data_IF_028371865775
#
_entry.id   IF_028371865775
#
_cell.length_a   1.000
_cell.length_b   1.000
_cell.length_c   1.000
_cell.angle_alpha   90.00
_cell.angle_beta   90.00
_cell.angle_gamma   90.00
#
_symmetry.space_group_name_H-M   'P 1'
#
loop_
_entity.id
_entity.type
_entity.pdbx_description
1 polymer ?
#
# COMPACT_ATOMS: atom_id res chain seq x y z
N UNK A 1 -23.23 -7.49 -15.66
CA UNK A 1 -23.26 -6.58 -15.13
C UNK A 1 -21.81 -6.06 -16.04
N UNK A 2 -22.44 -4.75 -16.40
CA UNK A 2 -21.02 -4.05 -17.02
C UNK A 2 -20.10 -3.16 -16.16
N UNK A 3 -18.30 -3.43 -16.01
CA UNK A 3 -17.72 -2.48 -15.18
C UNK A 3 -18.41 -1.57 -15.04
N UNK A 4 -17.90 -0.24 -15.95
CA UNK A 4 -19.38 1.29 -15.87
C UNK A 4 -20.38 1.08 -15.56
N UNK A 5 -21.77 0.00 -15.41
CA UNK A 5 -23.01 0.15 -14.56
C UNK A 5 -22.51 -0.17 -13.41
N UNK A 6 -21.76 -0.55 -12.78
CA UNK A 6 -21.29 -1.05 -11.18
C UNK A 6 -20.36 0.12 -10.35
N UNK A 7 -19.70 0.65 -11.68
CA UNK A 7 -19.59 2.02 -11.25
C UNK A 7 -20.08 3.27 -10.73
N UNK A 8 -20.69 3.45 -11.45
CA UNK A 8 -22.26 4.39 -11.70
C UNK A 8 -23.08 4.17 -10.75
N UNK A 9 -23.57 2.74 -10.38
CA UNK A 9 -24.46 2.79 -9.20
C UNK A 9 -23.47 2.58 -7.90
N UNK A 10 -22.58 2.55 -7.88
CA UNK A 10 -21.26 3.32 -6.68
C UNK A 10 -21.42 5.21 -6.45
N UNK A 11 -21.31 5.67 -7.65
CA UNK A 11 -21.20 6.90 -7.64
C UNK A 11 -22.93 7.20 -7.21
N UNK A 12 -23.75 6.32 -7.42
CA UNK A 12 -25.62 6.78 -7.62
C UNK A 12 -25.51 6.84 -5.88
N UNK A 13 -25.21 6.04 -5.15
CA UNK A 13 -24.61 5.45 -3.90
C UNK A 13 -24.37 6.41 -3.24
N UNK A 14 -23.42 7.28 -3.65
CA UNK A 14 -22.18 8.24 -2.83
C UNK A 14 -21.22 7.34 -2.19
N UNK A 15 -20.98 6.24 -2.59
CA UNK A 15 -19.46 5.61 -2.21
C UNK A 15 -18.27 5.97 -2.87
N UNK A 16 -18.70 6.00 -4.00
CA UNK A 16 -17.29 7.26 -4.79
C UNK A 16 -17.95 8.45 -5.89
N UNK A 17 -16.91 9.40 -5.72
CA UNK A 17 -16.97 10.37 -6.86
C UNK A 17 -16.68 10.20 -7.89
N UNK A 18 -17.73 10.62 -9.04
CA UNK A 18 -17.68 10.45 -10.74
C UNK A 18 -16.42 10.86 -11.06
N UNK A 19 -15.74 10.13 -11.76
CA UNK A 19 -14.40 10.83 -12.50
C UNK A 19 -14.55 10.62 -14.05
N UNK A 20 -14.10 11.17 -14.80
CA UNK A 20 -13.78 10.86 -16.30
C UNK A 20 -12.54 10.15 -16.44
N UNK A 21 -11.56 10.18 -15.45
CA UNK A 21 -10.23 9.48 -16.09
C UNK A 21 -10.59 7.87 -15.87
N UNK A 22 -11.66 8.01 -14.35
CA UNK A 22 -11.52 6.58 -13.74
C UNK A 22 -12.45 5.93 -15.17
N UNK A 23 -13.56 6.66 -15.85
CA UNK A 23 -14.47 5.68 -16.87
C UNK A 23 -13.65 5.42 -17.78
N UNK A 24 -12.68 6.05 -18.63
CA UNK A 24 -11.42 5.77 -19.54
C UNK A 24 -10.57 4.48 -19.04
N UNK A 25 -10.41 4.35 -17.94
CA UNK A 25 -9.98 3.30 -17.16
C UNK A 25 -10.76 2.04 -17.04
N UNK A 26 -12.12 2.08 -17.04
CA UNK A 26 -12.79 1.29 -17.38
C UNK A 26 -13.30 0.79 -18.21
N UNK A 27 -13.19 1.58 -19.36
CA UNK A 27 -13.38 0.91 -20.72
C UNK A 27 -12.30 -0.20 -21.43
N UNK A 28 -10.97 0.31 -21.15
CA UNK A 28 -10.16 -0.79 -20.57
C UNK A 28 -9.84 -1.47 -20.25
N UNK A 29 -10.30 -1.53 -19.25
CA UNK A 29 -10.84 -3.18 -18.12
C UNK A 29 -11.62 -3.53 -18.85
N UNK A 30 -12.77 -3.23 -19.35
CA UNK A 30 -13.85 -4.09 -20.08
C UNK A 30 -13.58 -4.47 -21.07
N UNK A 31 -12.11 -3.99 -21.87
CA UNK A 31 -12.09 -4.39 -23.18
C UNK A 31 -11.08 -6.05 -22.87
N UNK A 32 -9.86 -5.44 -21.91
CA UNK A 32 -9.55 -6.84 -21.28
C UNK A 32 -10.54 -8.03 -20.62
N UNK A 33 -11.87 -7.58 -20.12
CA UNK A 33 -12.09 -8.63 -19.78
C UNK A 33 -13.04 -9.23 -20.86
N UNK A 34 -13.11 -8.79 -21.94
CA UNK A 34 -14.37 -9.27 -23.01
C UNK A 34 -13.19 -10.13 -23.93
N UNK A 35 -11.95 -9.50 -23.93
CA UNK A 35 -10.84 -10.47 -24.38
C UNK A 35 -10.99 -11.67 -23.66
N UNK A 36 -10.51 -11.68 -22.33
CA UNK A 36 -10.60 -12.94 -21.73
C UNK A 36 -11.72 -13.95 -21.60
N UNK A 37 -12.83 -13.38 -21.70
CA UNK A 37 -14.22 -14.13 -21.95
C UNK A 37 -14.57 -14.62 -23.37
N UNK A 38 -13.43 -14.34 -24.67
CA UNK A 38 -13.87 -14.67 -26.00
C UNK A 38 -13.00 -16.37 -25.23
N UNK A 39 -13.90 -17.47 -26.10
CA UNK A 39 -13.54 -18.96 -25.92
C UNK A 39 -12.15 -18.74 -27.01
N UNK A 40 -10.64 -19.48 -26.63
CA UNK A 40 -9.33 -19.80 -26.84
C UNK A 40 -9.95 -20.62 -28.52
N UNK A 41 -10.58 -20.08 -29.26
CA UNK A 41 -10.82 -21.04 -30.91
C UNK A 41 -9.37 -21.37 -31.44
N UNK A 42 -9.51 -22.59 -31.58
CA UNK A 42 -8.90 -24.05 -31.99
C UNK A 42 -8.61 -23.60 -33.72
N UNK A 43 -9.38 -22.54 -34.39
CA UNK A 43 -9.02 -22.42 -35.78
C UNK A 43 -8.22 -21.21 -36.16
N UNK A 44 -7.97 -20.46 -34.90
CA UNK A 44 -7.49 -19.01 -35.02
C UNK A 44 -6.24 -19.24 -35.48
N UNK A 45 -5.86 -19.13 -36.71
CA UNK A 45 -4.22 -18.27 -37.35
C UNK A 45 -3.71 -17.67 -36.92
N UNK A 46 -3.30 -17.27 -36.07
CA UNK A 46 -2.67 -15.99 -35.28
C UNK A 46 -3.25 -16.20 -33.75
N UNK A 47 -2.28 -16.90 -32.43
CA UNK A 47 -2.35 -16.18 -31.26
C UNK A 47 -2.53 -14.97 -31.08
N UNK A 48 -4.13 -14.20 -31.10
CA UNK A 48 -3.88 -13.08 -30.30
C UNK A 48 -3.20 -12.87 -29.42
N UNK A 49 -2.20 -12.08 -29.15
CA UNK A 49 -1.72 -11.78 -28.21
C UNK A 49 -2.55 -10.56 -27.24
N UNK A 50 -3.11 -10.80 -25.94
CA UNK A 50 -4.03 -10.41 -25.24
C UNK A 50 -3.17 -9.56 -24.17
N UNK A 51 -3.28 -8.21 -24.47
CA UNK A 51 -2.14 -7.01 -23.56
C UNK A 51 -2.99 -6.90 -22.00
N UNK A 52 -1.97 -7.16 -21.16
CA UNK A 52 -2.46 -6.63 -19.44
C UNK A 52 -2.77 -5.12 -19.47
N UNK A 53 -2.45 -4.49 -18.60
CA UNK A 53 -2.78 -3.13 -18.04
C UNK A 53 -1.55 -3.10 -17.26
N UNK A 54 -1.37 -1.98 -17.14
CA UNK A 54 -0.18 -1.23 -16.37
C UNK A 54 -0.91 0.15 -15.92
N UNK A 55 -1.50 0.40 -14.97
CA UNK A 55 -2.15 1.68 -14.66
C UNK A 55 -1.21 2.51 -13.54
N UNK A 56 -0.78 3.27 -13.64
CA UNK A 56 -0.16 4.42 -12.67
C UNK A 56 -0.54 5.67 -12.67
N UNK A 57 -0.16 6.25 -11.66
CA UNK A 57 -0.73 7.24 -10.64
C UNK A 57 -0.40 7.80 -9.69
N UNK A 58 -0.64 8.91 -9.00
CA UNK A 58 -0.41 9.56 -7.61
C UNK A 58 -1.28 8.36 -6.63
N UNK A 59 -1.02 8.46 -5.77
CA UNK A 59 -2.01 7.87 -4.99
C UNK A 59 -3.40 8.48 -4.53
N UNK A 60 -4.17 7.66 -4.16
CA UNK A 60 -5.81 8.32 -3.72
C UNK A 60 -6.48 8.45 -5.43
N UNK A 61 -5.67 8.17 -6.19
CA UNK A 61 -6.98 8.12 -7.33
C UNK A 61 -7.33 7.07 -7.56
N UNK A 62 -7.58 6.27 -6.80
CA UNK A 62 -8.91 5.27 -7.08
C UNK A 62 -7.95 3.76 -7.84
N UNK A 63 -6.71 3.79 -7.80
CA UNK A 63 -6.17 2.72 -8.76
C UNK A 63 -6.85 1.39 -8.06
N UNK A 64 -6.49 1.08 -6.45
CA UNK A 64 -6.82 -0.13 -6.15
C UNK A 64 -8.50 -0.58 -6.08
N UNK A 65 -9.23 0.59 -5.91
CA UNK A 65 -10.84 0.25 -6.03
C UNK A 65 -10.84 -0.19 -7.14
N UNK A 66 -10.40 0.39 -8.78
CA UNK A 66 -10.83 0.11 -9.65
C UNK A 66 -10.18 -1.41 -10.28
N UNK A 67 -9.05 -1.65 -9.57
CA UNK A 67 -8.79 -3.00 -9.67
C UNK A 67 -9.15 -4.09 -8.94
N UNK A 68 -9.80 -3.76 -7.67
CA UNK A 68 -10.73 -4.44 -7.19
C UNK A 68 -12.13 -4.91 -7.33
N UNK A 69 -13.14 -3.42 -8.39
CA UNK A 69 -14.25 -3.60 -8.85
C UNK A 69 -13.27 -4.65 -10.12
N UNK A 70 -12.91 -4.74 -11.15
CA UNK A 70 -12.56 -5.54 -12.19
C UNK A 70 -12.06 -6.70 -12.05
N UNK A 71 -11.40 -6.73 -10.97
CA UNK A 71 -11.39 -8.27 -10.40
C UNK A 71 -12.54 -8.98 -9.81
N UNK A 72 -13.66 -8.59 -8.87
CA UNK A 72 -14.83 -8.66 -8.77
C UNK A 72 -15.75 -9.03 -9.81
N UNK A 73 -15.36 -8.67 -11.03
CA UNK A 73 -16.41 -8.25 -11.86
C UNK A 73 -15.64 -9.28 -13.24
N UNK A 74 -14.85 -9.13 -13.35
CA UNK A 74 -13.81 -10.18 -14.58
C UNK A 74 -14.53 -11.33 -14.16
N UNK A 75 -15.48 -12.38 -15.64
CA UNK A 75 -16.02 -13.84 -15.68
C UNK A 75 -14.46 -14.76 -15.74
N UNK A 76 -12.94 -14.37 -16.14
CA UNK A 76 -12.41 -15.51 -15.62
C UNK A 76 -12.11 -15.89 -14.31
N UNK A 77 -12.80 -17.58 -14.30
CA UNK A 77 -12.68 -18.06 -13.22
C UNK A 77 -10.96 -18.46 -12.80
N UNK A 78 -10.02 -18.13 -13.71
CA UNK A 78 -8.49 -18.98 -13.30
C UNK A 78 -8.03 -16.79 -13.25
N UNK A 79 -8.18 -16.53 -11.99
CA UNK A 79 -7.83 -15.33 -11.28
C UNK A 79 -7.24 -15.11 -10.31
N UNK A 80 -6.22 -14.33 -9.97
CA UNK A 80 -5.18 -14.59 -8.52
C UNK A 80 -5.08 -12.81 -8.50
N UNK A 81 -5.04 -12.61 -7.10
CA UNK A 81 -4.80 -11.02 -6.99
C UNK A 81 -3.87 -11.13 -6.11
N UNK A 82 -2.53 -10.33 -5.66
CA UNK A 82 -1.77 -10.48 -4.42
C UNK A 82 -0.92 -8.52 -4.59
N UNK A 83 -0.93 -8.46 -3.54
CA UNK A 83 -0.27 -7.36 -2.73
C UNK A 83 1.30 -7.76 -3.46
N UNK A 84 2.10 -6.69 -3.88
CA UNK A 84 2.98 -7.36 -5.02
C UNK A 84 4.69 -7.98 -3.68
N UNK A 85 4.66 -7.57 -2.47
CA UNK A 85 5.68 -7.86 -2.12
C UNK A 85 4.83 -9.27 -1.13
N UNK A 86 3.96 -9.57 -1.08
CA UNK A 86 3.54 -10.89 -0.44
C UNK A 86 3.72 -12.16 -1.45
N UNK A 87 3.80 -11.29 -2.94
CA UNK A 87 4.05 -12.55 -4.30
C UNK A 87 5.46 -13.04 -4.10
N UNK A 88 6.32 -11.78 -3.76
CA UNK A 88 7.53 -11.88 -4.20
C UNK A 88 8.12 -12.67 -2.98
N UNK A 89 7.64 -12.66 -1.68
CA UNK A 89 7.82 -13.61 -0.27
C UNK A 89 7.38 -15.16 -0.82
N UNK A 90 6.22 -15.08 -1.88
CA UNK A 90 6.17 -16.56 -2.04
C UNK A 90 6.82 -17.17 -3.01
N UNK A 91 7.30 -16.06 -4.32
CA UNK A 91 8.50 -17.01 -4.70
C UNK A 91 9.53 -17.41 -4.15
N UNK A 92 10.42 -15.87 -3.68
CA UNK A 92 11.67 -16.38 -2.47
C UNK A 92 11.19 -17.71 -1.89
N UNK A 93 10.05 -17.76 -1.23
CA UNK A 93 10.11 -19.25 -0.73
C UNK A 93 10.30 -20.79 -1.32
N UNK A 94 9.02 -20.48 -2.66
CA UNK A 94 9.64 -21.44 -3.71
C UNK A 94 11.23 -21.06 -4.12
N UNK A 95 11.81 -20.64 -5.07
CA UNK A 95 12.93 -20.74 -5.53
C UNK A 95 13.85 -21.16 -4.24
N UNK A 96 13.83 -21.07 -3.25
CA UNK A 96 14.40 -21.44 -2.29
C UNK A 96 14.34 -23.05 -1.96
N UNK A 97 13.20 -23.88 -2.18
CA UNK A 97 12.93 -25.05 -2.44
C UNK A 97 13.04 -25.77 -3.51
N UNK A 98 13.69 -24.74 -4.60
CA UNK A 98 14.15 -25.29 -5.83
C UNK A 98 15.68 -24.66 -6.36
N UNK A 99 16.30 -24.92 -5.59
CA UNK A 99 17.75 -24.97 -5.01
C UNK A 99 18.42 -25.62 -6.04
N UNK A 100 18.99 -25.65 -6.53
CA UNK A 100 19.67 -26.83 -7.97
C UNK A 100 18.68 -27.25 -8.92
N UNK A 101 17.89 -26.32 -8.99
CA UNK A 101 17.09 -26.89 -10.54
C UNK A 101 17.55 -26.18 -11.40
N UNK A 102 17.48 -26.85 -12.83
CA UNK A 102 17.74 -25.37 -14.19
C UNK A 102 16.36 -24.92 -13.82
N UNK A 103 16.22 -23.76 -14.42
CA UNK A 103 15.11 -22.49 -14.61
C UNK A 103 13.85 -22.85 -13.41
N UNK A 104 14.53 -22.77 -12.31
CA UNK A 104 13.31 -22.49 -11.22
C UNK A 104 12.06 -21.87 -11.34
N UNK A 105 12.32 -20.34 -11.94
CA UNK A 105 11.17 -19.44 -12.41
C UNK A 105 10.75 -20.25 -13.33
N UNK A 106 10.65 -20.79 -14.54
CA UNK A 106 10.10 -21.50 -15.62
C UNK A 106 9.30 -22.36 -14.64
N UNK A 107 9.62 -23.14 -13.76
CA UNK A 107 9.14 -24.36 -12.86
C UNK A 107 7.65 -23.34 -12.39
N UNK A 108 8.04 -22.49 -11.85
CA UNK A 108 7.53 -21.80 -10.76
C UNK A 108 5.92 -20.82 -11.89
N UNK A 109 6.08 -20.57 -12.89
CA UNK A 109 5.84 -19.86 -13.63
C UNK A 109 4.10 -20.70 -14.05
N UNK A 110 5.30 -21.98 -14.68
CA UNK A 110 4.30 -23.22 -15.22
C UNK A 110 3.33 -23.66 -14.00
N UNK A 111 3.74 -23.33 -12.76
CA UNK A 111 3.06 -23.81 -11.14
C UNK A 111 1.68 -22.58 -11.40
N UNK A 112 2.01 -21.83 -11.00
CA UNK A 112 0.92 -20.42 -10.85
C UNK A 112 0.20 -20.64 -12.35
N UNK A 113 0.38 -20.96 -13.66
CA UNK A 113 -0.23 -21.02 -14.70
C UNK A 113 -1.39 -22.19 -14.94
N UNK A 114 -1.33 -22.93 -13.75
CA UNK A 114 -2.14 -24.06 -14.09
C UNK A 114 -3.56 -23.20 -12.96
N UNK A 115 -3.61 -22.64 -12.74
CA UNK A 115 -4.48 -21.64 -11.71
C UNK A 115 -4.85 -20.52 -12.00
N UNK A 116 -3.88 -20.39 -12.81
CA UNK A 116 -4.23 -18.21 -12.71
C UNK A 116 -3.67 -18.17 -14.24
N UNK A 117 -4.77 -17.66 -14.99
CA UNK A 117 -4.72 -16.91 -16.54
C UNK A 117 -4.67 -15.50 -15.89
N UNK A 118 -5.36 -14.79 -15.34
CA UNK A 118 -4.97 -13.46 -15.15
C UNK A 118 -4.25 -13.41 -13.70
N UNK A 119 -3.11 -12.78 -13.64
CA UNK A 119 -2.55 -12.04 -12.55
C UNK A 119 -3.05 -10.56 -11.99
N UNK A 120 -3.48 -10.45 -11.41
CA UNK A 120 -3.89 -8.95 -10.92
C UNK A 120 -2.42 -8.59 -9.26
N UNK A 121 -1.16 -7.56 -10.13
CA UNK A 121 -0.56 -7.14 -8.66
C UNK A 121 -1.32 -5.68 -7.95
N UNK A 122 -1.69 -5.73 -7.16
CA UNK A 122 -1.87 -4.30 -6.52
C UNK A 122 -0.58 -3.79 -5.64
N UNK A 123 -0.12 -2.64 -5.55
CA UNK A 123 0.97 -1.53 -5.23
C UNK A 123 2.21 -2.05 -5.68
N UNK A 124 2.40 -2.02 -6.98
CA UNK A 124 3.57 -2.59 -7.31
C UNK A 124 5.09 -1.82 -7.20
N UNK A 125 5.68 -1.72 -6.54
CA UNK A 125 6.75 -1.28 -6.21
C UNK A 125 8.15 -2.19 -6.06
N UNK A 126 9.37 -2.15 -6.50
CA UNK A 126 10.67 -2.09 -6.24
C UNK A 126 11.62 -1.37 -6.14
N UNK A 127 11.86 -1.76 -4.72
CA UNK A 127 12.95 -1.31 -4.07
C UNK A 127 13.93 -2.22 -3.46
N UNK A 128 14.32 -3.25 -3.73
CA UNK A 128 14.86 -4.83 -3.59
C UNK A 128 15.86 -4.94 -4.72
N UNK A 129 16.94 -4.98 -4.68
CA UNK A 129 18.08 -5.52 -5.55
C UNK A 129 17.43 -7.37 -6.08
N UNK A 130 17.34 -7.99 -4.70
CA UNK A 130 17.10 -9.15 -5.65
C UNK A 130 15.47 -9.47 -6.15
N UNK A 131 14.14 -8.69 -5.88
CA UNK A 131 13.23 -8.69 -6.29
C UNK A 131 13.49 -7.85 -7.99
N UNK A 132 14.52 -7.30 -8.08
CA UNK A 132 14.86 -6.29 -9.68
C UNK A 132 15.23 -7.56 -10.11
N UNK A 133 16.22 -8.16 -9.82
CA UNK A 133 17.14 -9.14 -10.44
C UNK A 133 16.36 -10.68 -11.36
N UNK A 134 14.82 -10.64 -10.28
CA UNK A 134 14.17 -12.12 -10.55
C UNK A 134 12.60 -11.46 -11.55
N UNK A 135 12.30 -10.66 -11.56
CA UNK A 135 11.25 -10.16 -12.04
C UNK A 135 11.08 -10.08 -13.56
N UNK A 136 12.45 -9.88 -14.32
CA UNK A 136 12.18 -10.13 -15.80
C UNK A 136 12.04 -11.43 -16.47
N UNK A 137 13.03 -11.87 -15.97
CA UNK A 137 12.82 -13.86 -16.24
C UNK A 137 11.44 -14.43 -15.85
N UNK A 138 10.81 -13.74 -14.13
CA UNK A 138 9.60 -13.92 -13.89
C UNK A 138 8.23 -13.58 -14.79
N UNK A 139 8.19 -12.69 -14.84
CA UNK A 139 7.42 -12.16 -16.40
C UNK A 139 7.43 -12.48 -17.65
N UNK A 140 8.80 -12.57 -17.92
CA UNK A 140 9.07 -13.79 -19.26
C UNK A 140 8.13 -14.70 -19.05
N UNK A 141 8.69 -15.31 -17.91
CA UNK A 141 8.20 -16.51 -17.82
C UNK A 141 6.73 -17.21 -17.88
N UNK A 142 6.14 -16.23 -16.94
CA UNK A 142 4.20 -16.23 -17.30
C UNK A 142 3.79 -15.76 -17.98
N UNK A 143 4.26 -15.46 -19.00
CA UNK A 143 3.57 -14.91 -20.01
C UNK A 143 3.83 -15.74 -21.13
N UNK A 144 5.01 -16.62 -21.05
CA UNK A 144 5.27 -17.84 -21.98
C UNK A 144 3.97 -18.86 -22.08
N UNK A 145 3.51 -19.21 -20.51
CA UNK A 145 2.64 -19.81 -20.29
C UNK A 145 1.12 -19.44 -20.53
N UNK A 146 0.99 -18.13 -20.41
CA UNK A 146 0.15 -17.48 -20.78
C UNK A 146 -1.10 -16.55 -19.65
N UNK A 147 0.17 -16.31 -18.86
CA UNK A 147 -0.76 -15.29 -17.70
C UNK A 147 -0.77 -13.92 -18.76
N UNK A 148 -1.72 -13.00 -18.35
CA UNK A 148 -2.01 -11.94 -18.05
C UNK A 148 -1.92 -11.22 -16.92
N UNK A 149 -1.52 -9.79 -17.44
CA UNK A 149 -0.93 -8.85 -15.78
C UNK A 149 -1.78 -7.92 -15.94
N UNK A 150 -2.31 -7.81 -14.79
CA UNK A 150 -3.09 -6.46 -14.36
C UNK A 150 -2.08 -5.49 -13.26
N UNK A 151 -1.64 -4.20 -13.21
CA UNK A 151 -0.65 -3.89 -12.29
C UNK A 151 -1.29 -2.77 -11.80
N UNK A 152 -1.43 -2.25 -10.75
CA UNK A 152 -1.39 -0.78 -10.25
C UNK A 152 -0.01 -0.43 -9.73
N UNK A 153 0.43 0.87 -9.65
CA UNK A 153 1.74 1.46 -9.16
C UNK A 153 1.82 2.90 -9.01
N UNK A 154 2.23 3.23 -7.82
CA UNK A 154 2.11 4.81 -8.05
C UNK A 154 3.07 5.38 -8.74
N UNK A 155 4.36 4.45 -9.55
CA UNK A 155 5.46 4.52 -10.23
C UNK A 155 4.41 4.87 -11.74
N UNK A 156 5.60 5.20 -12.65
CA UNK A 156 5.60 5.35 -14.20
C UNK A 156 6.39 4.12 -14.26
N UNK A 157 6.42 2.90 -15.13
CA UNK A 157 6.97 1.75 -15.92
C UNK A 157 8.91 2.20 -16.07
N UNK A 158 8.80 3.48 -16.39
CA UNK A 158 10.74 4.26 -16.34
C UNK A 158 11.46 4.34 -15.01
N UNK A 159 10.44 4.27 -14.22
CA UNK A 159 10.71 5.23 -12.53
C UNK A 159 11.10 4.20 -12.03
N UNK A 160 10.30 2.38 -12.51
CA UNK A 160 10.54 1.91 -11.36
C UNK A 160 11.83 1.55 -11.18
N UNK A 161 12.16 1.11 -9.73
CA UNK A 161 13.98 0.71 -9.44
C UNK A 161 14.55 1.78 -10.27
N UNK A 162 14.42 3.06 -10.40
CA UNK A 162 15.37 3.90 -10.59
C UNK A 162 16.36 4.39 -9.42
N UNK A 163 17.86 4.64 -10.30
CA UNK A 163 18.88 4.59 -9.18
C UNK A 163 19.04 3.17 -8.63
N UNK A 164 18.29 2.16 -8.77
CA UNK A 164 18.81 0.83 -8.06
C UNK A 164 20.30 0.41 -8.16
N UNK A 165 20.60 -0.44 -7.79
CA UNK A 165 22.28 -1.20 -7.60
C UNK A 165 21.33 -2.00 -9.38
N UNK A 166 22.32 -1.88 -10.26
CA UNK A 166 22.73 -3.01 -11.25
C UNK A 166 21.23 -2.75 -11.67
N UNK A 167 20.65 -1.54 -11.82
CA UNK A 167 19.06 -1.13 -12.78
C UNK A 167 19.06 -1.98 -14.29
N UNK A 168 20.40 -2.11 -15.32
CA UNK A 168 20.69 -2.53 -16.83
C UNK A 168 19.83 -3.73 -16.37
N UNK A 169 20.06 -4.65 -15.30
CA UNK A 169 19.19 -6.12 -15.68
C UNK A 169 17.81 -5.90 -14.85
N UNK A 170 17.41 -4.95 -14.89
CA UNK A 170 16.12 -4.65 -14.46
C UNK A 170 14.97 -3.75 -15.75
N UNK A 171 16.42 -2.86 -16.77
CA UNK A 171 15.57 -2.44 -17.80
C UNK A 171 14.79 -4.05 -18.45
N UNK A 172 14.86 -5.23 -19.18
CA UNK A 172 14.16 -5.87 -19.22
C UNK A 172 12.44 -5.91 -18.59
N UNK A 173 12.75 -5.88 -17.98
CA UNK A 173 11.15 -6.08 -16.92
C UNK A 173 10.03 -5.20 -17.04
N UNK A 174 11.04 -3.56 -17.01
CA UNK A 174 10.35 -2.45 -17.54
C UNK A 174 9.65 -1.98 -19.45
N UNK A 175 10.73 -2.89 -19.76
CA UNK A 175 10.67 -2.96 -21.43
C UNK A 175 9.39 -4.37 -22.16
N UNK A 176 9.48 -5.17 -20.93
CA UNK A 176 8.00 -6.53 -21.13
C UNK A 176 7.24 -5.62 -20.78
N UNK A 177 6.71 -4.74 -19.32
CA UNK A 177 5.89 -4.09 -19.03
C UNK A 177 5.18 -3.12 -19.91
N UNK A 178 6.01 -2.51 -21.08
CA UNK A 178 5.71 -1.98 -22.21
C UNK A 178 4.97 -2.06 -23.36
N UNK A 179 5.59 -3.50 -23.47
CA UNK A 179 5.51 -4.22 -24.62
C UNK A 179 3.98 -5.24 -24.67
N UNK A 180 3.84 -5.31 -23.31
CA UNK A 180 2.55 -6.62 -22.97
C UNK A 180 1.73 -6.03 -22.22
N UNK A 181 1.61 -4.75 -21.69
CA UNK A 181 0.87 -4.14 -20.89
C UNK A 181 0.26 -2.83 -21.58
N UNK A 182 -1.27 -2.51 -21.68
CA UNK A 182 -1.16 -1.32 -21.87
C UNK A 182 -0.61 -0.14 -20.15
N UNK A 183 0.21 1.09 -21.18
CA UNK A 183 0.21 1.71 -19.89
C UNK A 183 -0.45 2.64 -20.08
N UNK A 184 -1.37 2.83 -18.79
CA UNK A 184 -2.34 4.11 -18.68
C UNK A 184 -2.12 5.01 -17.56
N UNK A 185 -1.54 6.37 -17.76
CA UNK A 185 -2.21 6.81 -16.52
C UNK A 185 -3.38 7.58 -16.01
N UNK A 186 -3.40 7.34 -14.69
CA UNK A 186 -4.86 7.42 -13.83
C UNK A 186 -4.63 8.97 -13.08
N UNK A 187 -5.01 9.80 -13.46
CA UNK A 187 -4.91 10.99 -12.64
C UNK A 187 -6.37 11.53 -12.35
N UNK A 188 -6.42 12.51 -11.36
CA UNK A 188 -7.40 12.83 -10.93
C UNK A 188 -7.67 14.08 -12.10
N UNK A 189 -8.56 14.26 -12.89
CA UNK A 189 -8.92 15.43 -14.13
C UNK A 189 -9.44 16.30 -12.98
N UNK A 190 -9.62 16.88 -11.92
CA UNK A 190 -10.24 17.73 -11.08
C UNK A 190 -8.99 18.59 -10.55
N UNK A 191 -8.74 20.28 -10.94
CA UNK A 191 -8.12 20.49 -9.80
C UNK A 191 -9.25 21.61 -9.42
N UNK A 192 -9.94 20.57 -8.27
CA UNK A 192 -11.21 21.16 -7.29
C UNK A 192 -10.43 21.19 -6.08
N UNK A 193 -9.74 21.77 -5.43
CA UNK A 193 -9.77 22.26 -4.06
C UNK A 193 -10.78 22.47 -3.88
N UNK A 194 -12.54 21.49 -3.25
CA UNK A 194 -13.39 22.06 -3.05
C UNK A 194 -13.85 20.55 -2.46
N UNK A 195 -14.26 20.13 -1.25
CA UNK A 195 -15.45 19.15 -0.64
C UNK A 195 -15.02 17.48 -1.26
N UNK A 196 -14.91 16.52 0.41
CA UNK A 196 -15.48 16.83 1.21
C UNK A 196 -14.49 15.02 2.01
N UNK A 197 -13.94 15.52 2.79
CA UNK A 197 -13.49 14.94 4.30
C UNK A 197 -12.18 15.49 4.85
N UNK A 198 -11.87 16.12 5.47
CA UNK A 198 -10.53 16.47 5.37
C UNK A 198 -9.31 15.35 5.96
N UNK A 199 -8.65 15.60 4.96
CA UNK A 199 -7.45 14.33 4.87
C UNK A 199 -6.82 14.78 6.46
N UNK A 200 -6.63 14.29 7.14
CA UNK A 200 -5.86 13.93 8.13
C UNK A 200 -4.49 14.53 7.77
N UNK A 201 -3.81 15.45 8.35
CA UNK A 201 -2.51 16.00 7.98
C UNK A 201 -1.88 15.00 9.00
N UNK A 202 -1.12 13.96 8.44
CA UNK A 202 -0.91 12.73 9.37
C UNK A 202 0.45 12.85 9.87
N UNK A 203 1.36 14.30 9.55
CA UNK A 203 2.85 14.69 9.77
C UNK A 203 2.59 16.50 10.07
N UNK A 204 2.58 16.53 11.47
CA UNK A 204 2.30 18.45 11.44
C UNK A 204 4.04 18.21 11.97
N UNK A 205 4.55 19.62 11.74
CA UNK A 205 5.63 20.07 11.81
C UNK A 205 5.87 21.59 11.30
N UNK A 206 7.04 22.35 12.27
CA UNK A 206 6.86 22.23 12.91
C UNK A 206 6.35 22.24 14.63
N UNK A 207 6.77 21.71 15.84
CA UNK A 207 5.99 21.74 17.04
C UNK A 207 6.02 23.09 16.99
N UNK A 208 4.69 24.08 17.33
CA UNK A 208 4.23 25.60 17.68
C UNK A 208 2.46 25.64 17.92
N UNK A 209 2.52 26.69 17.94
CA UNK A 209 0.77 27.04 18.55
C UNK A 209 -0.63 26.76 17.33
N UNK A 210 0.19 26.45 16.25
CA UNK A 210 -0.08 26.33 14.87
C UNK A 210 -0.76 24.82 14.73
N UNK A 211 0.61 24.56 14.63
CA UNK A 211 0.20 22.42 14.31
C UNK A 211 -0.58 22.12 15.90
N UNK A 212 -0.30 22.46 17.11
CA UNK A 212 -1.29 22.27 18.11
C UNK A 212 -2.61 22.59 17.86
N UNK A 213 -3.42 24.09 17.42
CA UNK A 213 -4.74 23.98 16.77
C UNK A 213 -4.86 23.41 16.00
N UNK A 214 -4.23 22.71 15.05
CA UNK A 214 -4.23 21.71 13.58
C UNK A 214 -4.48 20.57 14.34
N UNK A 215 -3.50 19.87 15.39
CA UNK A 215 -4.34 18.60 16.08
C UNK A 215 -5.43 18.31 16.83
N UNK A 216 -5.85 19.54 17.08
CA UNK A 216 -6.80 19.81 18.30
C UNK A 216 -7.88 19.41 17.01
N UNK A 217 -7.92 19.98 16.30
CA UNK A 217 -9.08 20.31 15.14
C UNK A 217 -9.57 19.26 14.77
N UNK A 218 -8.24 18.56 14.04
CA UNK A 218 -8.54 17.11 13.47
C UNK A 218 -8.92 15.94 14.67
N UNK A 219 -8.05 16.11 15.95
CA UNK A 219 -9.12 15.37 16.63
C UNK A 219 -10.43 15.35 17.10
N UNK A 220 -11.41 16.59 17.35
CA UNK A 220 -12.17 17.08 17.07
C UNK A 220 -13.66 17.05 15.83
N UNK A 221 -12.86 16.35 14.81
CA UNK A 221 -13.88 15.87 13.75
C UNK A 221 -13.98 14.87 14.00
N UNK A 222 -13.21 14.02 14.63
CA UNK A 222 -13.23 12.78 14.58
C UNK A 222 -13.99 12.16 15.42
N UNK A 223 -14.25 12.99 16.71
CA UNK A 223 -14.53 12.25 17.74
C UNK A 223 -16.24 12.82 18.51
N UNK A 224 -17.41 12.06 18.98
CA UNK A 224 -18.64 12.91 19.44
C UNK A 224 -18.29 13.06 20.98
N UNK A 225 -17.79 12.12 21.47
CA UNK A 225 -17.98 12.48 23.27
C UNK A 225 -16.30 11.94 23.37
N UNK A 226 -15.70 12.73 24.45
CA UNK A 226 -13.94 13.01 24.98
C UNK A 226 -13.42 12.68 25.83
N UNK A 227 -13.23 12.36 26.81
CA UNK A 227 -12.20 11.95 28.19
C UNK A 227 -11.01 12.37 27.63
N UNK A 228 -10.31 12.78 29.10
CA UNK A 228 -9.30 13.95 28.84
C UNK A 228 -8.55 13.67 30.16
N UNK A 229 -6.92 13.25 30.28
CA UNK A 229 -6.02 13.22 30.50
C UNK A 229 -5.88 11.90 31.79
N UNK A 230 -6.47 10.94 31.22
CA UNK A 230 -7.16 9.84 32.10
C UNK A 230 -5.90 8.73 31.63
N UNK A 231 -6.55 7.56 31.88
CA UNK A 231 -5.60 6.32 31.82
C UNK A 231 -5.99 4.93 30.88
N UNK A 232 -5.41 4.37 29.85
CA UNK A 232 -6.19 3.07 30.04
C UNK A 232 -5.25 2.08 29.95
N UNK A 233 -5.96 0.85 30.44
CA UNK A 233 -4.55 -0.25 30.91
C UNK A 233 -4.87 -1.39 29.28
N UNK A 234 -3.20 -1.53 29.18
CA UNK A 234 -2.59 -1.74 28.15
C UNK A 234 -1.62 -3.22 28.62
N UNK A 235 -1.93 -4.39 28.35
CA UNK A 235 -1.30 -5.69 28.76
C UNK A 235 -0.77 -5.49 30.73
N UNK A 236 -1.91 -5.29 31.27
CA UNK A 236 -1.61 -4.69 32.46
C UNK A 236 -1.39 -3.67 33.14
N UNK A 237 -0.49 -2.57 32.30
CA UNK A 237 -0.20 -1.73 32.69
C UNK A 237 -0.91 -0.23 32.03
N UNK A 238 -0.87 0.83 33.25
CA UNK A 238 -1.30 1.94 32.55
C UNK A 238 -0.66 3.46 32.15
N UNK A 239 -1.37 3.31 30.80
CA UNK A 239 -1.05 4.26 30.04
C UNK A 239 -2.03 5.54 29.77
N UNK A 240 -1.09 6.79 30.24
CA UNK A 240 -2.05 7.90 30.02
C UNK A 240 -2.10 8.06 28.94
N UNK A 241 -2.99 8.76 28.52
CA UNK A 241 -3.59 9.76 27.06
C UNK A 241 -3.76 10.93 27.62
N UNK A 242 -3.59 11.47 26.60
CA UNK A 242 -3.94 13.16 26.92
C UNK A 242 -5.70 13.61 26.14
N UNK A 243 -6.11 12.78 25.40
CA UNK A 243 -7.58 12.45 24.88
C UNK A 243 -7.85 11.21 24.45
N UNK A 244 -8.99 10.55 24.80
CA UNK A 244 -9.90 8.91 24.73
C UNK A 244 -11.19 9.67 24.34
N UNK A 245 -11.59 8.69 22.72
CA UNK A 245 -12.93 8.25 22.39
C UNK A 245 -12.84 7.14 22.15
N UNK A 246 -14.22 6.27 21.63
CA UNK A 246 -14.35 4.85 21.59
C UNK A 246 -13.24 4.50 20.58
N UNK A 247 -12.67 4.82 19.60
CA UNK A 247 -11.98 4.33 18.55
C UNK A 247 -10.54 5.35 18.54
N UNK A 248 -10.60 6.43 18.45
CA UNK A 248 -9.86 7.29 18.73
C UNK A 248 -9.05 7.41 20.03
N UNK A 249 -7.30 8.00 19.84
CA UNK A 249 -6.72 8.17 20.98
C UNK A 249 -5.71 9.01 20.67
N UNK A 250 -5.38 9.83 22.00
CA UNK A 250 -4.22 10.67 21.79
C UNK A 250 -3.24 10.68 23.15
N UNK A 251 -1.73 10.34 22.44
CA UNK A 251 -0.76 10.09 23.46
C UNK A 251 0.06 11.24 23.11
N UNK A 252 0.83 11.60 24.26
CA UNK A 252 2.37 12.58 24.04
C UNK A 252 3.23 10.95 23.48
N UNK A 253 4.32 12.21 22.97
CA UNK A 253 5.63 10.74 22.65
C UNK A 253 6.22 9.69 23.53
N UNK A 254 6.33 10.61 24.96
CA UNK A 254 7.25 10.80 25.79
C UNK A 254 6.32 9.45 27.06
N UNK A 255 4.86 9.30 26.51
CA UNK A 255 4.08 8.45 27.12
C UNK A 255 4.27 6.97 26.47
N UNK A 256 4.42 7.33 25.04
CA UNK A 256 4.22 6.12 23.85
C UNK A 256 5.10 5.13 23.71
N UNK A 257 6.28 5.98 23.27
CA UNK A 257 7.54 5.46 23.00
C UNK A 257 9.01 5.77 24.39
N UNK A 258 8.72 5.23 25.88
CA UNK A 258 9.61 5.59 26.83
C UNK A 258 9.12 4.20 27.51
N UNK A 259 10.23 3.48 28.32
CA UNK A 259 9.99 2.25 28.50
C UNK A 259 9.04 2.77 30.31
N UNK A 260 8.68 1.21 30.26
CA UNK A 260 8.66 -0.10 29.92
C UNK A 260 7.47 -0.65 28.99
N UNK A 261 7.50 0.23 27.57
CA UNK A 261 6.71 -0.53 26.36
C UNK A 261 7.59 -1.64 25.77
N UNK A 262 6.29 -1.86 25.16
CA UNK A 262 6.68 -3.41 24.66
C UNK A 262 6.02 -3.25 22.97
N UNK A 263 6.27 -4.15 22.10
CA UNK A 263 5.48 -4.61 21.13
C UNK A 263 4.13 -4.87 21.24
N UNK A 264 4.24 -6.08 22.44
CA UNK A 264 2.28 -6.52 22.50
C UNK A 264 1.50 -5.26 23.15
N UNK A 265 2.01 -3.99 23.78
CA UNK A 265 1.45 -3.12 23.95
C UNK A 265 0.83 -1.54 22.64
N UNK A 266 1.81 -2.27 21.93
CA UNK A 266 1.39 -1.50 20.72
C UNK A 266 0.15 -2.73 19.51
N UNK A 267 0.29 -3.93 19.51
CA UNK A 267 -0.72 -4.55 19.32
C UNK A 267 -1.71 -4.33 19.49
N UNK A 268 -1.96 -4.24 21.08
CA UNK A 268 -3.09 -4.44 21.78
C UNK A 268 -3.73 -2.66 21.68
N UNK A 269 -3.26 -2.23 21.67
CA UNK A 269 -3.31 -0.09 21.14
C UNK A 269 -4.22 -0.83 19.75
N UNK A 270 -3.70 -1.29 18.57
CA UNK A 270 -4.35 -1.77 17.16
C UNK A 270 -5.09 -2.29 17.59
N UNK A 271 -5.24 -3.14 18.41
CA UNK A 271 -6.91 -3.93 18.23
C UNK A 271 -8.14 -2.82 18.88
N UNK A 272 -7.69 -1.92 19.70
CA UNK A 272 -8.45 -1.08 20.26
C UNK A 272 -8.98 0.15 19.16
N UNK A 273 -8.24 0.86 19.06
CA UNK A 273 -8.23 2.26 18.22
C UNK A 273 -7.70 2.03 16.74
N UNK A 274 -8.54 2.61 15.70
CA UNK A 274 -8.07 2.98 14.62
C UNK A 274 -7.46 4.21 14.40
N UNK A 275 -7.74 5.08 15.30
CA UNK A 275 -7.06 6.76 14.63
C UNK A 275 -5.77 6.95 15.93
N UNK A 276 -5.19 6.63 16.14
CA UNK A 276 -3.80 7.73 17.21
C UNK A 276 -3.50 8.74 17.17
N UNK A 277 -3.29 9.37 17.52
CA UNK A 277 -2.82 10.82 17.86
C UNK A 277 -1.48 10.85 18.68
N UNK A 278 -0.30 11.27 17.81
CA UNK A 278 1.03 11.32 19.03
C UNK A 278 1.29 12.99 18.94
N UNK A 279 1.82 13.40 20.15
CA UNK A 279 2.18 15.03 20.31
C UNK A 279 3.54 14.88 20.88
N UNK A 280 4.11 15.97 20.34
CA UNK A 280 5.81 16.18 20.66
C UNK A 280 6.41 15.30 20.32
N UNK A 281 6.35 14.57 19.21
CA UNK A 281 7.51 13.86 18.80
C UNK A 281 8.78 14.97 18.62
N UNK A 282 10.07 15.16 19.43
CA UNK A 282 11.34 15.88 19.31
C UNK A 282 11.99 15.14 18.49
N UNK A 283 13.32 15.82 18.35
CA UNK A 283 14.74 15.73 16.97
C UNK A 283 15.24 14.62 17.71
N UNK A 284 15.12 13.14 17.28
CA UNK A 284 15.72 12.18 17.62
C UNK A 284 17.11 12.17 17.67
N UNK A 285 18.06 11.81 18.43
CA UNK A 285 19.43 12.11 18.18
C UNK A 285 19.68 10.76 18.75
N UNK A 286 21.41 10.26 18.56
CA UNK A 286 22.08 9.49 19.64
C UNK A 286 21.99 9.26 20.76
N UNK A 287 21.27 10.19 21.84
CA UNK A 287 21.01 10.00 23.24
C UNK A 287 19.35 9.36 23.43
N UNK A 288 18.75 9.46 22.28
CA UNK A 288 17.34 8.32 22.02
C UNK A 288 17.23 7.55 21.68
N UNK A 289 18.25 6.62 21.71
CA UNK A 289 18.37 5.21 21.44
C UNK A 289 16.92 4.68 21.55
N UNK A 290 16.69 4.40 22.95
CA UNK A 290 15.41 3.34 23.51
C UNK A 290 13.93 4.12 22.93
N UNK A 291 13.82 5.61 22.85
CA UNK A 291 12.98 5.97 22.23
C UNK A 291 12.51 5.42 21.01
N UNK A 292 13.93 5.53 20.08
CA UNK A 292 14.11 5.18 19.07
C UNK A 292 13.32 4.06 18.03
N UNK A 293 14.05 2.93 19.20
CA UNK A 293 13.86 1.89 19.24
C UNK A 293 12.24 1.74 18.92
N UNK A 294 11.46 1.83 20.33
CA UNK A 294 10.06 2.02 20.68
C UNK A 294 9.25 2.93 19.46
N UNK A 295 9.64 4.02 18.78
CA UNK A 295 9.14 4.23 17.82
C UNK A 295 8.90 3.42 16.83
N UNK A 296 10.25 2.95 16.28
CA UNK A 296 10.23 1.92 15.21
C UNK A 296 9.10 0.74 15.27
N UNK A 297 8.54 -0.06 16.55
CA UNK A 297 8.02 -0.95 16.82
C UNK A 297 6.81 -0.28 17.09
N UNK A 298 6.35 0.42 17.49
CA UNK A 298 4.55 1.37 17.26
C UNK A 298 4.88 1.70 15.87
N UNK A 299 5.62 2.28 14.88
CA UNK A 299 5.50 2.47 13.77
C UNK A 299 5.10 1.55 12.95
N UNK A 300 6.05 0.18 12.89
CA UNK A 300 5.63 -0.80 12.41
C UNK A 300 4.82 -2.01 12.63
N UNK A 301 4.02 -1.48 14.19
CA UNK A 301 2.77 -2.39 13.88
C UNK A 301 1.84 -1.50 13.69
N UNK A 302 1.52 -0.03 13.77
CA UNK A 302 0.44 0.78 13.13
C UNK A 302 0.11 0.41 11.78
N UNK A 303 1.64 0.71 11.08
CA UNK A 303 1.57 0.58 9.73
C UNK A 303 0.74 -0.77 9.30
N UNK A 304 1.37 -2.04 9.51
CA UNK A 304 1.44 -3.87 9.49
C UNK A 304 -0.52 -3.63 9.82
N UNK A 305 -0.55 -3.05 10.77
CA UNK A 305 -2.18 -3.21 10.83
C UNK A 305 -3.53 -2.09 10.39
N UNK A 306 -2.93 -1.33 9.47
CA UNK A 306 -3.83 -0.03 8.74
C UNK A 306 -3.98 0.58 9.87
N UNK A 307 -3.43 1.26 10.59
CA UNK A 307 -4.36 2.46 12.16
C UNK A 307 -3.90 3.56 11.21
N UNK A 308 -4.47 4.38 11.35
CA UNK A 308 -4.35 6.01 10.72
C UNK A 308 -3.30 6.57 12.25
N UNK A 309 -2.46 7.41 11.55
CA UNK A 309 -1.67 8.04 12.58
C UNK A 309 -1.58 9.83 12.26
N UNK A 310 -1.69 10.28 13.28
CA UNK A 310 -1.59 12.15 13.40
C UNK A 310 -0.21 12.01 14.43
N UNK A 311 0.89 12.97 13.80
CA UNK A 311 2.04 13.10 14.73
C UNK A 311 2.12 14.17 14.39
N UNK A 312 2.31 15.18 15.94
CA UNK A 312 3.22 16.51 15.66
C UNK A 312 4.65 16.68 16.20
N UNK A 313 5.66 17.09 15.07
CA UNK A 313 7.01 16.52 15.92
C UNK A 313 7.81 18.31 14.94
N UNK A 314 8.88 18.39 15.80
CA UNK A 314 9.87 19.56 15.86
C UNK A 314 10.44 19.86 14.97
N UNK A 315 10.73 19.33 13.64
CA UNK A 315 11.57 18.69 12.48
C UNK A 315 10.61 17.91 11.87
N UNK A 316 11.21 18.08 10.22
CA UNK A 316 10.18 17.16 9.36
C UNK A 316 10.75 15.80 9.19
N UNK A 317 10.51 14.99 8.24
CA UNK A 317 10.43 13.25 8.52
C UNK A 317 12.29 13.08 8.13
N UNK A 318 12.65 13.81 6.84
CA UNK A 318 13.88 13.13 6.82
C UNK A 318 14.72 14.05 7.81
N UNK A 319 14.72 14.92 8.50
CA UNK A 319 15.39 15.22 10.00
C UNK A 319 15.29 14.45 11.11
N UNK A 320 13.97 13.74 10.85
CA UNK A 320 13.48 13.46 12.60
C UNK A 320 14.50 12.04 13.25
N UNK A 321 15.53 11.62 12.52
CA UNK A 321 16.80 10.81 13.04
C UNK A 321 18.01 10.47 12.19
N UNK A 322 18.67 11.43 11.81
CA UNK A 322 19.91 11.58 11.12
C UNK A 322 21.19 10.34 11.43
N UNK A 323 21.35 10.34 12.59
CA UNK A 323 22.51 9.77 13.03
C UNK A 323 22.58 8.86 14.30
N UNK A 324 23.15 8.03 14.61
CA UNK A 324 23.23 7.04 15.94
C UNK A 324 22.84 5.68 15.27
N UNK A 325 23.16 4.70 15.94
CA UNK A 325 23.08 3.09 16.25
C UNK A 325 21.75 2.66 15.03
N UNK A 326 20.84 3.07 15.38
CA UNK A 326 19.62 2.79 14.57
C UNK A 326 19.50 3.34 13.34
N UNK A 327 20.08 4.28 12.49
CA UNK A 327 20.15 4.55 11.46
C UNK A 327 19.43 3.95 10.40
N UNK A 328 19.83 2.82 10.03
CA UNK A 328 19.70 2.15 8.90
C UNK A 328 18.45 1.19 9.01
N UNK A 329 18.12 0.99 10.22
CA UNK A 329 16.90 0.21 10.59
C UNK A 329 15.58 1.88 10.41
N UNK A 330 16.16 2.83 10.75
CA UNK A 330 14.95 3.93 10.61
C UNK A 330 14.65 4.52 9.60
N UNK A 331 15.40 3.82 8.22
CA UNK A 331 15.27 4.16 6.59
C UNK A 331 13.57 3.70 6.70
N UNK A 332 13.56 2.43 6.84
CA UNK A 332 12.18 1.78 6.63
C UNK A 332 11.25 2.65 7.52
N UNK A 333 11.30 2.38 8.82
CA UNK A 333 9.87 3.90 9.01
C UNK A 333 9.78 5.25 8.49
N UNK A 334 11.04 5.94 8.22
CA UNK A 334 11.09 7.26 7.30
C UNK A 334 10.04 6.64 6.05
N UNK A 335 10.04 5.57 5.64
CA UNK A 335 9.50 4.70 3.99
C UNK A 335 8.22 4.83 4.50
N UNK A 336 7.38 4.50 5.85
CA UNK A 336 6.33 3.94 6.23
C UNK A 336 5.52 5.45 6.67
N UNK A 337 6.08 5.76 7.49
CA UNK A 337 5.91 7.53 7.81
C UNK A 337 5.61 8.24 6.79
N UNK A 338 6.03 8.34 5.67
CA UNK A 338 5.62 9.14 4.14
C UNK A 338 4.60 7.82 3.55
N UNK A 339 4.66 6.73 3.53
CA UNK A 339 3.29 6.27 3.25
C UNK A 339 1.82 6.47 3.83
N UNK A 340 2.07 6.20 5.20
CA UNK A 340 1.15 6.80 6.48
C UNK A 340 0.29 8.41 6.06
N UNK A 341 0.78 9.01 5.57
CA UNK A 341 0.46 10.20 4.99
C UNK A 341 -0.57 10.05 3.82
N UNK A 342 -0.39 9.27 3.26
CA UNK A 342 -0.64 8.83 1.40
C UNK A 342 -2.30 8.97 2.04
N UNK A 343 -3.45 9.52 0.94
CA UNK A 343 -4.32 9.30 0.73
C UNK A 343 -4.81 8.07 0.74
N UNK A 344 -4.21 6.99 0.24
CA UNK A 344 -4.71 5.59 -0.30
C UNK A 344 -4.41 4.84 1.53
N UNK A 345 -3.20 4.94 2.39
CA UNK A 345 -2.99 4.97 3.49
C UNK A 345 -3.97 4.84 4.22
N UNK A 346 -4.82 6.42 4.29
CA UNK A 346 -5.68 6.71 5.75
C UNK A 346 -6.61 6.21 4.44
N UNK A 347 -7.07 5.86 3.46
CA UNK A 347 -8.48 5.07 3.17
C UNK A 347 -8.29 3.71 3.22
N UNK A 348 -7.27 2.92 4.14
CA UNK A 348 -7.29 1.67 4.45
C UNK A 348 -8.07 1.57 5.46
N UNK A 349 -9.43 0.58 5.17
CA UNK A 349 -10.07 0.37 6.63
C UNK A 349 -8.92 -1.10 7.46
N UNK A 350 -8.62 -0.68 8.98
CA UNK A 350 -8.30 -1.24 9.75
C UNK A 350 -8.62 -2.80 9.98
N UNK A 351 -9.03 -3.65 9.35
CA UNK A 351 -9.30 -5.22 9.68
C UNK A 351 -9.27 -5.60 7.83
N UNK A 352 -8.00 -5.78 7.00
CA UNK A 352 -7.97 -6.39 6.09
C UNK A 352 -7.83 -7.83 6.16
N UNK A 353 -8.39 -9.11 5.88
CA UNK A 353 -8.41 -10.03 5.93
C UNK A 353 -7.20 -10.68 4.53
N UNK A 354 -5.99 -11.31 4.94
CA UNK A 354 -4.79 -11.62 4.30
C UNK A 354 -4.98 -13.00 3.66
N UNK A 355 -4.92 -13.70 2.34
CA UNK A 355 -5.29 -14.98 1.63
C UNK A 355 -3.73 -15.08 1.33
N UNK A 356 -3.70 -16.22 2.18
CA UNK A 356 -2.30 -17.20 1.64
C UNK A 356 -2.63 -18.22 0.27
N UNK A 357 -1.25 -18.20 -0.47
CA UNK A 357 -1.30 -19.51 -1.77
C UNK A 357 -1.57 -20.69 -0.60
N UNK A 358 -2.00 -21.73 -0.94
CA UNK A 358 -1.97 -23.14 -0.11
C UNK A 358 -0.99 -23.59 -1.32
#
# INVERSE_FOLDING_TARGET
MTLLMAYEAAVQRGEINDDPSQKELLAQMQRLADELAEPTSWFSWGKKTIKGLYIYGPVGVGKTYLVDMFYHYVSEPKKARFHFHHFMQQIDFKLRQLQGQKDPLRLIAKEIAKSTRLLCFDEFLVHDVAYAMILAELFLALQSHGVILVISSNTKPDDLYLNGVQRDRFLPAIAFIKKDCDVIYLNINKDYRIGHTPLLDAYLYPLNAHTAEVMERQFNSLVTEVAIDGVITVQNREVAYLKCSDRTIWFAFDVLCNPPRSQLDYLEMAERFDTIFVSGLPCLTEKHTLQTIMFIHFIDVMYDRGIKIVISAAVPIDELYVKGEMKDTFKRTLSRLAEMQSVDYLSRHPRRVVHDMA
#
